data_IF_875764618017
#
_entry.id   IF_875764618017
#
_cell.length_a   1.000
_cell.length_b   1.000
_cell.length_c   1.000
_cell.angle_alpha   90.00
_cell.angle_beta   90.00
_cell.angle_gamma   90.00
#
_symmetry.space_group_name_H-M   'P 1'
#
loop_
_entity.id
_entity.type
_entity.pdbx_description
1 polymer ?
#
# COMPACT_ATOMS: atom_id res chain seq x y z
N UNK A 1 -2.68 -17.35 -23.33
CA UNK A 1 -1.42 -17.33 -22.50
C UNK A 1 -2.12 -16.15 -21.67
N UNK A 2 -2.40 -14.78 -21.88
CA UNK A 2 -2.97 -14.02 -20.47
C UNK A 2 -3.65 -15.12 -19.26
N UNK A 3 -4.69 -15.98 -20.03
CA UNK A 3 -5.83 -17.02 -18.72
C UNK A 3 -4.91 -17.80 -18.04
N UNK A 4 -3.79 -18.55 -18.62
CA UNK A 4 -2.88 -19.49 -18.10
C UNK A 4 -1.73 -18.42 -16.65
N UNK A 5 -1.42 -17.41 -17.49
CA UNK A 5 -1.19 -16.52 -16.22
C UNK A 5 -1.60 -15.70 -15.51
N UNK A 6 -3.16 -15.62 -15.61
CA UNK A 6 -4.03 -14.91 -14.80
C UNK A 6 -4.18 -15.51 -13.95
N UNK A 7 -4.81 -17.16 -14.18
CA UNK A 7 -4.85 -18.22 -13.29
C UNK A 7 -4.00 -18.74 -11.96
N UNK A 8 -2.70 -18.34 -12.55
CA UNK A 8 -1.46 -18.97 -11.69
C UNK A 8 -1.37 -18.07 -10.73
N UNK A 9 -1.51 -16.88 -10.64
CA UNK A 9 -1.11 -15.73 -9.90
C UNK A 9 -2.72 -15.80 -9.08
N UNK A 10 -3.91 -16.01 -9.72
CA UNK A 10 -5.09 -16.51 -8.85
C UNK A 10 -4.68 -17.17 -7.77
N UNK A 11 -4.18 -18.20 -7.93
CA UNK A 11 -4.16 -19.17 -7.31
C UNK A 11 -2.94 -19.11 -6.07
N UNK A 12 -1.82 -18.37 -6.31
CA UNK A 12 -0.73 -17.73 -5.54
C UNK A 12 -1.56 -16.75 -4.64
N UNK A 13 -2.34 -15.89 -4.60
CA UNK A 13 -2.96 -15.00 -3.82
C UNK A 13 -4.23 -15.38 -3.29
N UNK A 14 -4.63 -16.51 -3.30
CA UNK A 14 -5.96 -16.83 -3.25
C UNK A 14 -6.29 -17.34 -1.77
N UNK A 15 -4.50 -17.65 -1.11
CA UNK A 15 -4.69 -18.00 -0.65
C UNK A 15 -4.72 -16.97 0.99
N UNK A 16 -5.38 -16.25 1.23
CA UNK A 16 -6.72 -15.86 2.76
C UNK A 16 -5.46 -16.69 3.83
N UNK A 17 -4.99 -15.39 5.04
CA UNK A 17 -5.08 -15.97 6.28
C UNK A 17 -6.28 -16.07 6.64
N UNK A 18 -7.29 -16.64 6.76
CA UNK A 18 -8.15 -17.52 7.01
C UNK A 18 -8.08 -17.67 8.72
N UNK A 19 -7.19 -18.08 9.18
CA UNK A 19 -7.09 -18.37 10.64
C UNK A 19 -6.43 -16.73 11.97
N UNK A 20 -7.83 -16.12 12.17
CA UNK A 20 -7.63 -15.39 13.10
C UNK A 20 -7.48 -15.88 14.58
N UNK A 21 -7.98 -17.14 14.94
CA UNK A 21 -7.70 -17.97 15.58
C UNK A 21 -5.93 -18.17 16.20
N UNK A 22 -5.41 -19.15 15.07
CA UNK A 22 -3.93 -18.94 15.68
C UNK A 22 -3.08 -17.73 15.31
N UNK A 23 -3.27 -16.48 14.92
CA UNK A 23 -2.74 -14.85 15.03
C UNK A 23 -3.47 -14.65 16.25
N UNK A 24 -4.40 -14.94 17.00
CA UNK A 24 -5.06 -14.59 18.58
C UNK A 24 -3.98 -15.13 19.49
N UNK A 25 -3.81 -16.42 19.47
CA UNK A 25 -3.08 -17.45 19.87
C UNK A 25 -1.48 -16.86 20.13
N UNK A 26 -1.11 -16.50 18.81
CA UNK A 26 0.44 -15.90 18.80
C UNK A 26 0.51 -14.63 19.41
N UNK A 27 -0.20 -14.21 19.13
CA UNK A 27 -0.37 -12.52 19.65
C UNK A 27 -0.19 -12.83 21.62
N UNK A 28 -0.88 -14.08 22.00
CA UNK A 28 -1.40 -13.82 23.53
C UNK A 28 -0.25 -14.34 23.67
N UNK A 29 0.99 -15.41 23.18
CA UNK A 29 2.06 -16.26 23.57
C UNK A 29 3.11 -15.63 23.66
N UNK A 30 3.76 -14.21 22.45
CA UNK A 30 4.88 -13.66 22.38
C UNK A 30 4.65 -12.53 22.97
N UNK A 31 3.14 -11.82 23.35
CA UNK A 31 3.04 -10.60 23.81
C UNK A 31 3.92 -9.40 23.27
N UNK A 32 3.84 -8.97 22.16
CA UNK A 32 4.15 -7.83 21.13
C UNK A 32 3.92 -6.53 22.06
N UNK A 33 5.30 -5.57 21.78
CA UNK A 33 5.12 -4.60 21.89
C UNK A 33 3.78 -3.69 21.68
N UNK A 34 3.26 -3.21 22.78
CA UNK A 34 1.67 -2.62 22.51
C UNK A 34 1.91 -1.13 22.12
N UNK A 35 1.78 0.20 21.34
CA UNK A 35 1.20 1.04 21.40
C UNK A 35 0.65 1.55 22.56
N UNK A 36 1.12 2.76 23.39
CA UNK A 36 -0.01 3.63 24.05
C UNK A 36 -0.80 4.16 23.74
N UNK A 37 -1.57 4.99 24.20
CA UNK A 37 -2.52 5.70 23.80
C UNK A 37 -2.51 6.43 22.81
N UNK A 38 -1.99 7.58 23.38
CA UNK A 38 -0.83 9.20 22.34
C UNK A 38 -0.45 8.12 20.95
N UNK A 39 0.26 7.55 20.97
CA UNK A 39 0.88 6.53 19.60
C UNK A 39 0.04 6.03 19.38
N UNK A 40 -1.26 5.82 19.81
CA UNK A 40 -2.46 4.81 18.61
C UNK A 40 -3.87 5.87 18.12
N UNK A 41 -3.67 7.16 19.28
CA UNK A 41 -4.30 8.56 18.90
C UNK A 41 -3.55 9.71 17.71
N UNK A 42 -2.06 9.19 17.50
CA UNK A 42 -1.57 9.43 16.54
C UNK A 42 -1.75 9.24 15.13
N UNK A 43 -1.64 8.09 14.78
CA UNK A 43 -1.94 6.96 14.13
C UNK A 43 -3.26 6.95 14.20
N UNK A 44 -4.47 7.48 14.45
CA UNK A 44 -6.15 7.40 14.10
C UNK A 44 -6.20 8.87 13.78
N UNK A 45 -5.32 9.70 13.81
CA UNK A 45 -5.38 11.37 13.72
C UNK A 45 -5.90 11.44 12.23
N UNK A 46 -6.98 12.36 12.02
CA UNK A 46 -7.95 12.84 10.74
C UNK A 46 -6.71 12.99 9.54
N UNK A 47 -6.58 12.92 8.38
CA UNK A 47 -6.08 13.32 7.44
C UNK A 47 -6.16 14.91 7.14
N UNK A 48 -4.70 15.51 7.06
CA UNK A 48 -4.52 16.55 6.36
C UNK A 48 -4.39 16.79 5.14
N UNK A 49 -5.27 17.97 4.94
CA UNK A 49 -4.72 18.56 3.47
C UNK A 49 -3.36 18.93 3.15
N UNK A 50 -2.57 19.18 3.88
CA UNK A 50 -1.10 19.22 4.07
C UNK A 50 -0.15 17.99 3.95
N UNK A 51 -0.93 16.84 4.89
CA UNK A 51 -0.16 15.73 4.04
C UNK A 51 -0.34 14.98 3.00
N UNK A 52 -1.17 15.11 2.36
CA UNK A 52 -1.43 15.07 0.67
C UNK A 52 -1.13 16.17 0.21
N UNK A 53 -0.79 17.12 0.22
CA UNK A 53 -0.23 18.47 -0.61
C UNK A 53 1.48 17.54 -0.76
N UNK A 54 1.60 17.29 0.42
CA UNK A 54 3.23 16.89 0.23
C UNK A 54 3.58 15.38 -0.65
N UNK A 55 2.64 14.96 -0.58
CA UNK A 55 2.99 13.51 -1.20
C UNK A 55 2.75 13.47 -2.32
N UNK A 56 1.69 14.32 -2.53
CA UNK A 56 1.45 15.06 -4.26
C UNK A 56 2.87 15.62 -4.88
N UNK A 57 3.30 16.47 -4.60
CA UNK A 57 4.67 17.23 -4.54
C UNK A 57 5.65 16.19 -4.57
N UNK A 58 5.53 15.25 -4.01
CA UNK A 58 6.95 14.14 -4.16
C UNK A 58 7.07 12.99 -4.31
N UNK A 59 5.74 13.00 -5.52
CA UNK A 59 5.11 12.20 -6.47
C UNK A 59 6.39 11.72 -7.59
N UNK A 60 6.62 10.50 -7.73
CA UNK A 60 7.66 10.25 -8.44
C UNK A 60 7.47 10.23 -10.29
N UNK A 61 7.99 11.38 -10.99
CA UNK A 61 8.15 11.72 -12.22
C UNK A 61 8.01 10.46 -13.29
N UNK A 62 7.49 10.26 -14.46
CA UNK A 62 8.14 8.81 -15.39
C UNK A 62 7.71 7.79 -15.00
N UNK A 63 7.10 7.84 -14.06
CA UNK A 63 6.25 6.34 -13.80
C UNK A 63 4.53 5.73 -14.37
N UNK A 64 4.76 4.96 -15.09
CA UNK A 64 3.55 3.81 -15.60
C UNK A 64 2.10 4.13 -14.29
N UNK A 65 1.01 4.73 -15.02
CA UNK A 65 -0.18 5.19 -14.05
C UNK A 65 -1.06 3.85 -14.10
N UNK A 66 -1.80 4.36 -13.05
CA UNK A 66 -2.84 2.91 -12.63
C UNK A 66 -4.18 2.40 -13.64
N UNK A 67 -4.88 1.48 -13.71
CA UNK A 67 -6.28 1.68 -14.36
C UNK A 67 -6.25 2.93 -14.89
N UNK A 68 -6.55 4.02 -14.19
CA UNK A 68 -7.51 5.22 -14.29
C UNK A 68 -6.43 5.81 -15.04
N UNK A 69 -5.35 5.32 -15.84
CA UNK A 69 -4.36 6.05 -16.62
C UNK A 69 -3.47 7.72 -16.05
N UNK A 70 -4.01 8.02 -14.71
CA UNK A 70 -3.56 9.24 -14.54
C UNK A 70 -2.14 9.25 -14.18
N UNK A 71 -1.06 10.08 -14.18
CA UNK A 71 0.36 9.87 -13.75
C UNK A 71 0.06 10.76 -12.96
N UNK A 72 1.41 11.14 -12.46
CA UNK A 72 2.17 11.29 -10.78
C UNK A 72 1.72 13.22 -11.38
N UNK A 73 2.42 12.98 -12.71
CA UNK A 73 2.70 14.78 -13.11
C UNK A 73 1.39 15.50 -13.38
N UNK A 74 -0.11 14.16 -13.53
CA UNK A 74 -0.96 14.82 -13.58
C UNK A 74 -1.33 15.75 -12.27
N UNK A 75 -1.09 14.75 -11.20
CA UNK A 75 -1.71 14.81 -9.70
C UNK A 75 -0.50 16.42 -9.29
N UNK A 76 0.56 16.14 -9.76
CA UNK A 76 1.72 17.64 -9.31
C UNK A 76 0.69 19.04 -10.01
N UNK A 77 0.48 18.73 -11.15
CA UNK A 77 0.02 19.81 -12.13
C UNK A 77 -1.22 20.41 -11.23
N UNK A 78 -2.54 19.41 -11.28
CA UNK A 78 -3.55 19.85 -10.48
C UNK A 78 -3.46 19.61 -8.98
N UNK A 79 -2.23 20.38 -8.28
CA UNK A 79 -2.29 19.77 -6.78
C UNK A 79 -3.15 20.22 -6.10
N UNK A 80 -3.67 21.59 -6.55
CA UNK A 80 -4.77 22.14 -5.51
C UNK A 80 -5.69 21.76 -5.50
N UNK A 81 -6.05 21.62 -6.78
CA UNK A 81 -8.11 21.20 -6.48
C UNK A 81 -8.07 19.46 -6.37
N UNK A 82 -7.42 18.91 -7.14
CA UNK A 82 -7.05 17.08 -6.25
C UNK A 82 -6.53 17.01 -4.75
N UNK A 83 -5.88 17.86 -4.08
CA UNK A 83 -5.79 18.26 -2.41
C UNK A 83 -7.51 18.25 -1.97
N UNK A 84 -8.36 18.67 -2.68
CA UNK A 84 -9.54 19.14 -1.33
C UNK A 84 -10.58 18.09 -2.15
N UNK A 85 -10.19 17.59 -3.55
CA UNK A 85 -10.82 16.36 -3.67
C UNK A 85 -10.74 14.74 -2.53
N UNK A 86 -9.58 14.98 -2.68
CA UNK A 86 -8.50 13.47 -2.02
C UNK A 86 -9.07 13.58 -0.44
N UNK A 87 -8.73 14.68 0.13
CA UNK A 87 -8.98 15.03 1.04
C UNK A 87 -10.60 14.57 1.42
N UNK A 88 -11.89 15.00 0.80
CA UNK A 88 -13.02 14.29 1.52
C UNK A 88 -13.51 13.35 0.76
N UNK A 89 -12.50 12.64 -0.07
CA UNK A 89 -12.54 11.20 -0.36
C UNK A 89 -11.89 10.37 0.80
N UNK A 90 -11.04 10.75 1.10
CA UNK A 90 -10.14 10.39 2.40
C UNK A 90 -11.33 10.05 4.05
N UNK A 91 -11.70 11.04 4.05
CA UNK A 91 -12.62 11.61 5.14
C UNK A 91 -13.69 10.55 5.14
N UNK A 92 -14.50 10.29 3.70
CA UNK A 92 -15.46 9.61 3.49
C UNK A 92 -14.90 8.07 3.93
N UNK A 93 -14.18 7.70 3.11
CA UNK A 93 -13.42 6.18 3.49
C UNK A 93 -13.45 5.55 4.99
N UNK A 94 -12.84 6.97 5.90
CA UNK A 94 -12.67 6.80 7.66
C UNK A 94 -14.17 7.12 7.85
N UNK A 95 -15.12 7.51 7.42
CA UNK A 95 -16.46 7.17 7.75
C UNK A 95 -17.18 6.41 7.41
N UNK A 96 -17.34 5.91 6.43
CA UNK A 96 -17.99 4.50 5.95
C UNK A 96 -17.21 3.47 6.21
N UNK A 97 -16.19 3.33 7.08
CA UNK A 97 -15.11 2.08 7.06
C UNK A 97 -14.88 1.26 6.01
N UNK A 98 -15.07 2.10 4.30
CA UNK A 98 -15.33 1.17 3.52
C UNK A 98 -14.04 1.65 2.09
N UNK A 99 -13.09 1.02 1.53
CA UNK A 99 -12.41 1.65 0.32
C UNK A 99 -13.06 1.52 -0.75
N UNK A 100 -13.38 2.83 -1.73
CA UNK A 100 -13.52 2.51 -3.17
C UNK A 100 -13.41 1.62 -3.77
N UNK A 101 -14.04 0.66 -4.80
CA UNK A 101 -14.03 -0.52 -5.45
C UNK A 101 -12.47 -0.39 -6.73
N UNK A 102 -12.21 1.12 -7.01
CA UNK A 102 -10.68 1.72 -7.53
C UNK A 102 -9.93 1.15 -6.79
N UNK A 103 -9.69 0.93 -5.50
CA UNK A 103 -8.78 1.31 -4.78
C UNK A 103 -8.20 -0.42 -4.39
N UNK A 104 -8.97 -1.82 -4.91
CA UNK A 104 -8.70 -2.88 -5.27
C UNK A 104 -8.22 -3.28 -6.64
N UNK A 105 -8.59 -2.26 -7.65
CA UNK A 105 -7.86 -2.71 -8.95
C UNK A 105 -6.45 -2.38 -9.27
N UNK A 106 -5.88 -3.13 -10.01
CA UNK A 106 -4.65 -3.14 -10.56
C UNK A 106 -4.22 -3.56 -11.84
N UNK A 107 -3.40 -2.86 -12.94
CA UNK A 107 -2.64 -3.11 -13.92
C UNK A 107 -1.73 -4.78 -13.39
N UNK A 108 -1.24 -5.36 -13.45
CA UNK A 108 -0.34 -6.25 -13.59
C UNK A 108 0.50 -6.71 -14.65
N UNK A 109 1.41 -6.21 -14.72
CA UNK A 109 2.65 -5.91 -15.66
C UNK A 109 3.76 -7.02 -15.34
N UNK A 110 4.10 -7.96 -16.30
CA UNK A 110 4.95 -9.24 -15.77
C UNK A 110 6.62 -8.39 -16.37
N UNK A 111 7.21 -8.44 -15.68
CA UNK A 111 8.55 -8.47 -15.48
C UNK A 111 9.49 -9.57 -15.82
N UNK A 112 10.05 -10.08 -16.82
CA UNK A 112 11.03 -11.23 -17.02
C UNK A 112 12.18 -11.74 -15.80
N UNK A 113 12.35 -12.13 -15.24
CA UNK A 113 13.55 -12.59 -14.21
C UNK A 113 14.57 -12.56 -15.25
N UNK A 114 16.06 -11.51 -14.82
CA UNK A 114 17.40 -11.92 -15.83
C UNK A 114 17.86 -12.80 -15.80
N UNK A 115 18.30 -13.26 -16.70
CA UNK A 115 18.61 -14.66 -17.51
C UNK A 115 18.03 -15.91 -17.34
N UNK A 116 16.32 -15.51 -17.36
CA UNK A 116 15.40 -17.18 -17.52
C UNK A 116 14.88 -16.54 -19.01
N UNK A 117 14.39 -17.97 -18.86
CA UNK A 117 13.06 -18.20 -19.77
C UNK A 117 11.94 -17.33 -19.99
N UNK A 118 11.56 -16.54 -20.46
CA UNK A 118 10.31 -15.52 -20.19
C UNK A 118 9.01 -16.11 -20.86
N UNK A 119 8.92 -17.09 -21.59
CA UNK A 119 8.20 -18.12 -21.70
C UNK A 119 7.56 -18.49 -20.97
N UNK A 120 8.49 -19.07 -19.49
CA UNK A 120 7.67 -19.81 -18.17
C UNK A 120 7.10 -19.12 -17.27
N UNK A 121 6.09 -18.86 -16.74
CA UNK A 121 4.77 -18.36 -15.87
C UNK A 121 6.26 -17.69 -14.20
N UNK A 122 6.75 -18.78 -13.93
CA UNK A 122 7.79 -18.79 -12.94
C UNK A 122 8.57 -17.81 -13.15
N UNK A 123 9.09 -17.86 -14.19
CA UNK A 123 10.48 -16.66 -14.49
C UNK A 123 9.91 -15.34 -14.75
N UNK A 124 8.91 -14.91 -13.99
CA UNK A 124 8.12 -13.52 -14.44
C UNK A 124 8.07 -13.21 -13.20
N UNK A 125 8.26 -11.67 -12.61
CA UNK A 125 7.78 -10.96 -11.23
C UNK A 125 6.66 -10.22 -11.60
N UNK A 126 5.19 -10.53 -11.17
CA UNK A 126 4.31 -9.68 -11.59
C UNK A 126 4.48 -7.89 -10.46
N UNK A 127 4.39 -7.27 -11.60
CA UNK A 127 4.62 -5.65 -11.27
C UNK A 127 2.85 -4.80 -11.30
N UNK A 128 2.54 -4.83 -10.03
CA UNK A 128 1.18 -4.19 -9.71
C UNK A 128 1.27 -2.67 -9.70
N UNK A 129 0.30 -2.28 -11.04
CA UNK A 129 0.15 -0.47 -10.90
C UNK A 129 -0.65 -0.62 -10.54
N UNK A 130 -1.01 0.24 -9.22
CA UNK A 130 -2.30 0.85 -8.55
C UNK A 130 -2.71 2.45 -9.19
N UNK A 131 -3.76 2.53 -8.82
CA UNK A 131 -4.08 4.13 -9.11
C UNK A 131 -3.40 4.75 -7.79
N UNK A 132 -2.93 6.26 -8.09
CA UNK A 132 -2.05 7.24 -7.94
C UNK A 132 -2.95 7.42 -6.18
N UNK A 133 -4.46 7.82 -6.28
CA UNK A 133 -4.72 8.06 -5.12
C UNK A 133 -5.01 7.01 -4.01
N UNK A 134 -4.96 5.77 -4.32
CA UNK A 134 -4.94 4.59 -3.28
C UNK A 134 -3.69 4.80 -2.80
N UNK A 135 -2.55 4.77 -4.23
CA UNK A 135 -1.12 5.21 -3.49
C UNK A 135 -1.07 5.91 -2.30
N UNK A 136 -0.93 7.32 -2.31
CA UNK A 136 -1.24 8.44 -1.62
C UNK A 136 -1.84 8.04 -0.69
N UNK A 137 -3.21 7.45 -0.11
CA UNK A 137 -3.99 7.04 1.01
C UNK A 137 -2.78 6.37 2.00
N UNK A 138 -2.52 5.28 0.89
CA UNK A 138 -1.29 4.29 1.92
C UNK A 138 -0.04 4.67 1.94
N UNK A 139 0.28 5.79 1.26
CA UNK A 139 1.89 6.59 1.97
C UNK A 139 1.52 7.08 2.65
N UNK A 140 0.04 7.99 3.47
CA UNK A 140 0.06 8.32 4.59
C UNK A 140 -0.19 7.69 5.65
N UNK A 141 -0.49 6.43 5.19
CA UNK A 141 -0.63 5.37 6.55
C UNK A 141 0.79 4.78 6.94
N UNK A 142 1.60 4.17 5.76
CA UNK A 142 2.84 4.30 5.65
C UNK A 142 3.47 5.24 6.90
N UNK A 143 3.97 6.11 6.25
CA UNK A 143 4.73 7.24 6.94
C UNK A 143 4.27 7.81 8.39
N UNK A 144 3.38 7.67 8.65
CA UNK A 144 2.60 7.22 10.28
C UNK A 144 2.95 5.95 11.07
N UNK A 145 2.84 5.03 10.49
CA UNK A 145 3.38 3.73 11.22
C UNK A 145 4.73 3.32 11.23
N UNK A 146 5.92 3.81 10.33
CA UNK A 146 7.01 4.33 10.32
C UNK A 146 7.37 4.77 11.43
N UNK A 147 6.73 5.74 11.83
CA UNK A 147 7.19 6.60 13.17
C UNK A 147 7.28 5.54 14.62
N UNK A 148 6.28 4.05 14.57
CA UNK A 148 6.38 3.56 15.87
C UNK A 148 7.25 2.26 14.94
N UNK A 149 7.56 2.09 13.77
CA UNK A 149 7.89 0.54 13.48
C UNK A 149 9.05 -0.19 14.52
N UNK A 150 9.94 0.25 14.77
CA UNK A 150 10.99 0.11 15.68
C UNK A 150 10.92 0.03 16.61
N UNK A 151 9.31 0.38 17.08
CA UNK A 151 9.21 0.36 18.51
C UNK A 151 8.01 -1.72 18.25
N UNK A 152 7.44 -1.07 17.21
CA UNK A 152 6.69 -2.87 17.15
C UNK A 152 7.51 -3.99 16.73
N UNK A 153 7.79 -4.05 16.15
CA UNK A 153 8.79 -4.96 15.07
C UNK A 153 10.40 -5.26 16.08
N UNK A 154 10.22 -7.05 16.59
CA UNK A 154 11.41 -7.48 17.48
C UNK A 154 12.60 -6.86 16.74
N UNK A 155 13.66 -6.18 17.08
CA UNK A 155 14.71 -5.88 17.23
C UNK A 155 16.14 -6.72 16.25
N UNK A 156 16.11 -8.20 16.10
CA UNK A 156 15.90 -8.93 15.27
C UNK A 156 15.82 -9.14 14.05
N UNK A 157 14.58 -8.62 14.05
CA UNK A 157 14.31 -8.42 11.95
C UNK A 157 15.05 -6.81 11.65
N UNK A 158 15.99 -6.94 11.23
CA UNK A 158 16.50 -5.77 10.35
C UNK A 158 16.37 -5.40 9.59
N UNK A 159 15.29 -6.19 8.54
CA UNK A 159 15.90 -6.41 6.80
C UNK A 159 14.21 -5.02 6.64
N UNK A 160 15.15 -3.95 6.09
CA UNK A 160 14.06 -2.85 5.45
C UNK A 160 13.63 -1.79 6.42
N UNK A 161 14.07 -2.12 7.54
CA UNK A 161 13.89 -1.08 8.50
C UNK A 161 14.85 0.16 8.33
N UNK A 162 14.22 1.78 8.23
CA UNK A 162 15.02 2.79 7.74
C UNK A 162 16.38 2.79 9.26
N UNK A 163 17.49 2.98 9.00
CA UNK A 163 18.47 3.10 10.56
C UNK A 163 18.55 2.02 11.37
N UNK A 164 18.41 0.72 11.02
CA UNK A 164 18.99 -0.01 12.08
C UNK A 164 20.14 -0.72 11.24
#
# INVERSE_FOLDING_TARGET
MQTIISDYYQHIYANKMDNLEEMDQFLEKYNPPNLNQEETENLNRPITSMEIEILIKNLPTNKSPGPDGFTGEFYQKFREELTCILLKLFQKIVEEDKLPNTFYEATITLIPKPNKDATKKENNRPMSLMNRDAKILNKIQANRIEQHIKKIIHHDKVGFIPGT
#
